data_IF_646532928853
#
_entry.id   IF_646532928853
#
_cell.length_a   1.000
_cell.length_b   1.000
_cell.length_c   1.000
_cell.angle_alpha   90.00
_cell.angle_beta   90.00
_cell.angle_gamma   90.00
#
_symmetry.space_group_name_H-M   'P 1'
#
loop_
_entity.id
_entity.type
_entity.pdbx_description
1 polymer ?
#
# COMPACT_ATOMS: atom_id res chain seq x y z
N UNK A 1 14.13 4.24 3.53
CA UNK A 1 14.53 3.80 4.92
C UNK A 1 13.60 3.75 5.81
N UNK A 2 13.68 4.80 6.80
CA UNK A 2 12.33 5.00 7.72
C UNK A 2 11.08 4.04 7.30
N UNK A 3 10.41 4.56 6.33
CA UNK A 3 8.95 4.36 5.98
C UNK A 3 9.26 2.80 5.87
N UNK A 4 9.93 2.07 5.24
CA UNK A 4 10.14 0.65 4.97
C UNK A 4 10.18 0.29 6.54
N UNK A 5 11.00 0.65 7.86
CA UNK A 5 10.88 0.16 8.84
C UNK A 5 9.53 0.27 9.63
N UNK A 6 8.41 1.20 9.45
CA UNK A 6 7.26 1.67 9.79
C UNK A 6 6.37 1.09 9.23
N UNK A 7 6.58 0.18 7.96
CA UNK A 7 5.51 -0.79 7.14
C UNK A 7 5.93 -2.19 7.56
N UNK A 8 7.32 -2.85 7.68
CA UNK A 8 7.96 -3.56 7.92
C UNK A 8 7.13 -4.01 9.47
N UNK A 9 7.80 -2.89 10.61
CA UNK A 9 6.90 -3.22 11.68
C UNK A 9 5.32 -3.09 11.90
N UNK A 10 4.92 -2.47 11.22
CA UNK A 10 3.37 -2.60 10.70
C UNK A 10 2.62 -3.85 10.03
N UNK A 11 3.35 -4.63 9.91
CA UNK A 11 3.40 -5.92 9.11
C UNK A 11 2.76 -7.15 10.21
N UNK A 12 3.43 -6.74 11.75
CA UNK A 12 2.99 -7.86 12.61
C UNK A 12 1.47 -7.98 12.95
N UNK A 13 0.86 -6.37 13.04
CA UNK A 13 -0.68 -5.54 13.16
C UNK A 13 -1.60 -7.08 12.87
N UNK A 14 -1.71 -7.15 11.41
CA UNK A 14 -2.54 -8.07 11.05
C UNK A 14 -2.15 -9.32 11.29
N UNK A 15 -1.09 -9.68 11.15
CA UNK A 15 -0.78 -10.69 11.65
C UNK A 15 -0.84 -11.16 12.90
N UNK A 16 -0.94 -10.54 13.98
CA UNK A 16 -1.89 -10.81 15.61
C UNK A 16 -3.12 -10.70 15.36
N UNK A 17 -4.07 -9.81 14.49
CA UNK A 17 -5.24 -9.51 14.57
C UNK A 17 -5.88 -10.76 13.66
N UNK A 18 -4.72 -11.92 12.95
CA UNK A 18 -6.04 -13.04 12.72
C UNK A 18 -5.70 -14.09 13.27
N UNK A 19 -4.99 -14.04 14.38
CA UNK A 19 -5.52 -15.04 15.87
C UNK A 19 -5.39 -16.53 15.41
N UNK A 20 -4.46 -16.99 16.36
CA UNK A 20 -4.21 -18.24 16.69
C UNK A 20 -2.67 -18.62 15.52
N UNK A 21 -2.39 -19.68 15.61
CA UNK A 21 -1.29 -20.23 14.60
C UNK A 21 -1.95 -20.28 13.09
N UNK A 22 -1.28 -19.86 12.30
CA UNK A 22 -1.60 -20.53 11.05
C UNK A 22 -1.67 -21.76 10.39
N UNK A 23 -2.82 -22.16 9.85
CA UNK A 23 -2.49 -23.41 8.75
C UNK A 23 -2.36 -23.31 7.92
N UNK A 24 -2.17 -24.30 7.04
CA UNK A 24 -1.74 -24.56 5.31
C UNK A 24 -2.49 -23.32 4.18
N UNK A 25 -4.23 -23.25 4.81
CA UNK A 25 -4.61 -22.21 3.75
C UNK A 25 -4.37 -20.92 4.21
N UNK A 26 -4.09 -20.42 5.65
CA UNK A 26 -3.52 -19.22 6.01
C UNK A 26 -2.02 -18.97 5.01
N UNK A 27 -1.53 -20.05 5.25
CA UNK A 27 0.04 -19.81 4.59
C UNK A 27 0.05 -19.63 2.86
N UNK A 28 -1.19 -20.08 2.04
CA UNK A 28 -1.56 -19.93 0.94
C UNK A 28 -2.32 -18.42 0.23
N UNK A 29 -3.08 -18.24 1.48
CA UNK A 29 -3.36 -16.33 1.66
C UNK A 29 -2.67 -15.53 1.68
N UNK A 30 -1.71 -15.88 2.20
CA UNK A 30 -0.52 -14.78 2.87
C UNK A 30 0.45 -14.42 1.36
N UNK A 31 0.96 -15.41 0.72
CA UNK A 31 1.27 -15.92 -0.32
C UNK A 31 1.21 -15.04 -1.22
N UNK A 32 -0.29 -15.36 -1.77
CA UNK A 32 -1.39 -14.80 -2.66
C UNK A 32 -1.26 -13.12 -2.63
N UNK A 33 -1.36 -12.79 -0.96
CA UNK A 33 -1.46 -11.51 -0.64
C UNK A 33 0.16 -10.94 -1.28
N UNK A 34 1.36 -11.42 -0.83
CA UNK A 34 2.65 -10.94 -1.21
C UNK A 34 2.86 -11.26 -2.57
N UNK A 35 2.64 -12.21 -3.56
CA UNK A 35 2.38 -11.92 -4.95
C UNK A 35 1.65 -10.84 -5.46
N UNK A 36 0.63 -10.68 -4.70
CA UNK A 36 -0.45 -9.37 -5.19
C UNK A 36 0.03 -8.11 -5.02
N UNK A 37 0.94 -7.77 -3.96
CA UNK A 37 1.62 -6.38 -3.49
C UNK A 37 2.60 -6.28 -4.34
N UNK A 38 3.67 -7.48 -4.60
CA UNK A 38 5.04 -7.61 -5.72
C UNK A 38 4.16 -7.07 -6.67
N UNK A 39 3.52 -8.15 -7.60
CA UNK A 39 2.71 -7.34 -9.17
C UNK A 39 2.26 -5.73 -9.05
N UNK A 40 1.67 -5.56 -7.56
CA UNK A 40 1.02 -3.80 -7.91
C UNK A 40 2.48 -2.68 -7.25
N UNK A 41 3.72 -3.51 -7.15
CA UNK A 41 4.53 -2.74 -7.41
C UNK A 41 5.90 -2.55 -8.14
N UNK A 42 5.77 -3.95 -9.25
CA UNK A 42 6.47 -4.00 -10.24
C UNK A 42 5.72 -3.85 -11.67
N UNK A 43 4.51 -3.39 -11.89
CA UNK A 43 4.13 -2.64 -12.36
C UNK A 43 5.20 -1.53 -13.56
N UNK A 44 5.34 -2.15 -14.94
CA UNK A 44 6.41 -1.32 -15.81
C UNK A 44 5.31 -0.22 -16.15
N UNK A 45 6.27 1.34 -15.84
CA UNK A 45 5.49 2.50 -16.02
C UNK A 45 5.39 2.23 -18.00
N UNK A 46 4.05 2.72 -17.99
CA UNK A 46 3.37 2.58 -18.94
C UNK A 46 3.08 4.17 -19.34
N UNK A 47 3.21 4.79 -20.67
CA UNK A 47 2.67 6.03 -21.17
C UNK A 47 1.97 6.22 -22.16
N UNK A 48 0.30 6.04 -21.19
CA UNK A 48 -0.90 5.79 -22.25
C UNK A 48 -1.02 7.27 -22.11
N UNK A 49 -1.77 7.59 -23.53
CA UNK A 49 -2.41 9.12 -23.40
C UNK A 49 -3.34 9.35 -22.78
N UNK A 50 -3.51 10.47 -21.95
CA UNK A 50 -4.85 10.87 -21.47
C UNK A 50 -6.11 10.83 -22.28
N UNK A 51 -6.73 9.70 -21.80
CA UNK A 51 -8.38 9.56 -23.05
C UNK A 51 -9.54 9.53 -21.45
N UNK A 52 -10.58 9.97 -21.34
CA UNK A 52 -11.55 10.10 -20.72
C UNK A 52 -12.00 8.60 -19.69
N UNK A 53 -11.52 7.33 -21.04
CA UNK A 53 -12.11 5.81 -20.89
C UNK A 53 -10.74 5.59 -19.82
N UNK A 54 -9.54 5.78 -19.92
CA UNK A 54 -8.32 5.25 -19.27
C UNK A 54 -8.19 6.14 -17.61
N UNK A 55 -8.39 7.21 -17.89
CA UNK A 55 -8.27 8.40 -16.82
C UNK A 55 -9.66 7.67 -15.65
N UNK A 56 -10.88 7.29 -15.92
CA UNK A 56 -11.56 6.60 -14.72
C UNK A 56 -11.37 5.47 -14.33
N UNK A 57 -11.24 3.94 -15.15
CA UNK A 57 -10.93 3.39 -14.10
C UNK A 57 -9.38 3.49 -13.28
N UNK A 58 -8.52 4.43 -14.15
CA UNK A 58 -7.46 4.70 -13.45
C UNK A 58 -7.62 5.06 -11.90
N UNK A 59 -8.30 6.14 -11.98
CA UNK A 59 -9.06 7.44 -10.62
C UNK A 59 -9.59 6.08 -9.58
N UNK A 60 -10.63 5.54 -10.23
CA UNK A 60 -10.83 4.35 -9.09
C UNK A 60 -9.86 3.48 -8.51
N UNK A 61 -9.04 2.83 -9.37
CA UNK A 61 -8.08 1.82 -8.80
C UNK A 61 -7.13 2.74 -7.89
N UNK A 62 -6.55 3.94 -8.35
CA UNK A 62 -5.54 4.61 -7.41
C UNK A 62 -6.06 5.41 -6.23
N UNK A 63 -7.30 5.56 -6.10
CA UNK A 63 -7.85 5.70 -4.55
C UNK A 63 -8.40 4.18 -4.34
N UNK A 64 -8.67 3.12 -4.76
CA UNK A 64 -8.55 1.89 -4.19
C UNK A 64 -7.28 1.12 -3.51
N UNK A 65 -6.36 2.14 -4.47
CA UNK A 65 -4.57 1.54 -3.35
C UNK A 65 -4.36 2.47 -2.59
N UNK A 66 -5.41 3.52 -1.60
CA UNK A 66 -4.99 4.32 -1.04
C UNK A 66 -5.52 4.06 0.19
N UNK A 67 -6.79 3.14 0.02
CA UNK A 67 -7.23 2.52 1.11
C UNK A 67 -6.77 0.87 1.67
N UNK A 68 -5.78 -0.12 0.57
CA UNK A 68 -5.24 -0.63 1.29
C UNK A 68 -4.12 -0.35 1.63
N UNK A 69 -3.58 -1.16 2.70
CA UNK A 69 -2.61 -0.96 3.47
C UNK A 69 -0.97 -1.36 2.55
N UNK A 70 -0.23 -0.35 2.45
CA UNK A 70 1.31 -0.50 1.52
C UNK A 70 1.10 -0.15 0.47
N UNK A 71 0.21 -0.10 -0.15
CA UNK A 71 0.50 0.33 -1.90
C UNK A 71 -0.18 2.09 -1.51
N UNK A 72 0.41 2.74 -2.39
CA UNK A 72 0.47 4.60 -2.95
C UNK A 72 -0.09 4.56 -4.09
N UNK A 73 -1.65 5.37 -3.68
CA UNK A 73 -2.07 5.45 -5.16
C UNK A 73 -0.88 6.59 -6.52
N UNK A 74 -0.43 7.42 -6.24
CA UNK A 74 0.28 8.04 -6.55
C UNK A 74 1.42 7.31 -7.84
N UNK A 75 1.61 6.31 -7.06
CA UNK A 75 2.77 5.51 -7.83
C UNK A 75 1.65 4.28 -8.95
N UNK A 76 0.51 4.11 -8.66
CA UNK A 76 -0.23 3.52 -9.07
C UNK A 76 -0.61 4.69 -10.71
N UNK A 77 -1.25 6.00 -10.48
CA UNK A 77 -0.98 6.56 -11.48
C UNK A 77 0.47 7.07 -12.37
N UNK A 78 1.38 6.74 -11.81
CA UNK A 78 3.08 6.96 -11.71
C UNK A 78 3.21 5.66 -13.02
N UNK A 79 2.83 4.70 -12.82
CA UNK A 79 3.04 3.71 -13.32
C UNK A 79 1.67 3.07 -14.47
N UNK A 80 0.83 4.05 -14.46
CA UNK A 80 0.05 4.40 -16.00
C UNK A 80 0.18 5.39 -16.65
N UNK A 81 0.65 5.98 -16.25
CA UNK A 81 1.33 7.27 -17.08
C UNK A 81 0.48 8.35 -16.80
N UNK A 82 -0.41 8.77 -15.99
CA UNK A 82 -1.67 9.54 -15.52
C UNK A 82 -1.21 10.83 -14.58
N UNK A 83 -0.10 10.45 -13.62
CA UNK A 83 0.25 11.45 -13.31
C UNK A 83 0.90 12.78 -13.05
N UNK A 84 1.48 12.61 -14.34
CA UNK A 84 1.82 14.13 -15.12
C UNK A 84 0.25 14.58 -15.61
N UNK A 85 -0.20 13.82 -16.30
CA UNK A 85 -1.47 14.53 -16.96
C UNK A 85 -2.22 15.03 -16.02
N UNK A 86 -2.85 14.76 -14.66
CA UNK A 86 -3.47 14.68 -13.69
C UNK A 86 -2.85 15.99 -12.89
N UNK A 87 -1.34 16.31 -12.87
CA UNK A 87 -0.96 17.23 -12.17
C UNK A 87 -1.24 18.69 -12.86
N UNK A 88 -1.16 18.47 -14.24
CA UNK A 88 -1.01 19.38 -15.17
C UNK A 88 -2.35 20.35 -15.18
N UNK A 89 -3.66 19.22 -15.45
CA UNK A 89 -5.21 19.46 -15.37
C UNK A 89 -5.67 20.16 -13.92
N UNK A 90 -4.52 20.09 -12.39
CA UNK A 90 -4.84 20.61 -11.67
C UNK A 90 -4.37 22.10 -11.80
N UNK A 91 -2.73 21.86 -12.29
CA UNK A 91 -2.34 23.52 -12.58
C UNK A 91 -3.33 23.90 -13.79
N UNK A 92 -3.52 24.13 -14.31
CA UNK A 92 -4.14 24.52 -15.71
C UNK A 92 -5.78 24.68 -15.22
N UNK A 93 -6.04 24.43 -14.05
CA UNK A 93 -7.52 24.35 -13.32
C UNK A 93 -8.35 24.13 -14.43
N UNK A 94 -8.14 22.63 -15.35
CA UNK A 94 -9.23 21.61 -15.78
C UNK A 94 -10.12 20.91 -15.14
N UNK A 95 -11.59 21.96 -14.98
CA UNK A 95 -12.31 21.62 -13.76
C UNK A 95 -13.00 20.16 -14.98
N UNK A 96 -13.17 20.30 -16.04
CA UNK A 96 -13.73 19.05 -17.08
C UNK A 96 -12.87 17.92 -16.61
N UNK A 97 -11.58 17.71 -16.27
CA UNK A 97 -10.53 16.70 -15.81
C UNK A 97 -10.71 16.43 -14.80
N UNK A 98 -10.65 17.31 -13.79
CA UNK A 98 -10.75 16.98 -12.22
C UNK A 98 -12.38 16.48 -11.72
N UNK A 99 -13.30 17.16 -12.25
CA UNK A 99 -14.59 16.77 -12.31
C UNK A 99 -14.32 14.89 -12.58
N UNK A 100 -14.18 15.01 -13.63
CA UNK A 100 -14.64 13.22 -14.64
C UNK A 100 -13.72 12.23 -13.32
N UNK A 101 -11.54 13.00 -13.52
CA UNK A 101 -11.46 12.09 -12.18
C UNK A 101 -11.70 12.18 -11.31
N UNK A 102 -12.31 12.86 -10.35
CA UNK A 102 -12.79 12.88 -9.00
C UNK A 102 -14.04 11.83 -8.61
N UNK A 103 -15.32 11.96 -9.74
CA UNK A 103 -16.48 11.62 -9.69
C UNK A 103 -15.35 9.75 -10.31
N UNK A 104 -15.03 9.30 -10.60
CA UNK A 104 -14.73 7.78 -10.82
C UNK A 104 -13.46 7.43 -9.10
N UNK A 105 -13.04 8.37 -8.75
CA UNK A 105 -12.15 7.97 -7.39
C UNK A 105 -13.33 8.33 -6.59
N UNK A 106 -14.38 8.98 -6.32
CA UNK A 106 -15.65 8.48 -5.65
C UNK A 106 -16.42 7.16 -5.66
N UNK A 107 -16.38 6.63 -6.54
CA UNK A 107 -16.95 5.75 -7.49
C UNK A 107 -15.41 4.39 -6.91
N UNK A 108 -14.75 4.73 -6.91
CA UNK A 108 -13.60 3.62 -6.69
C UNK A 108 -13.70 3.83 -5.10
N UNK A 109 -13.73 4.75 -4.30
CA UNK A 109 -13.48 4.50 -2.88
C UNK A 109 -14.92 3.83 -2.20
N UNK A 110 -16.25 4.50 -2.87
CA UNK A 110 -17.36 3.66 -2.47
C UNK A 110 -17.22 2.07 -1.98
N UNK A 111 -16.87 1.79 -4.06
CA UNK A 111 -16.62 0.23 -3.98
C UNK A 111 -15.62 -0.54 -3.06
N UNK A 112 -14.65 0.53 -2.91
CA UNK A 112 -13.28 0.10 -2.09
C UNK A 112 -13.68 -0.45 -0.83
N UNK A 113 -14.43 0.75 -0.27
CA UNK A 113 -14.62 0.58 1.62
C UNK A 113 -15.81 -0.21 1.84
N UNK A 114 -17.09 -0.26 0.91
CA UNK A 114 -17.69 -1.60 1.17
C UNK A 114 -17.06 -2.98 0.77
N UNK A 115 -16.41 -2.96 0.24
CA UNK A 115 -16.15 -4.47 -0.17
C UNK A 115 -14.94 -4.59 1.24
N UNK A 116 -14.00 -3.84 1.38
CA UNK A 116 -12.80 -3.92 2.69
C UNK A 116 -13.77 -3.81 4.26
N UNK A 117 -14.83 -3.40 4.22
CA UNK A 117 -15.65 -3.83 5.29
C UNK A 117 -16.29 -5.23 5.13
N UNK A 118 -17.00 -5.52 4.20
CA UNK A 118 -17.18 -6.90 4.01
C UNK A 118 -16.52 -7.76 3.89
N UNK A 119 -15.27 -8.06 3.28
CA UNK A 119 -14.25 -8.38 3.42
C UNK A 119 -13.81 -8.79 4.80
N UNK A 120 -13.77 -7.63 6.03
CA UNK A 120 -13.48 -7.39 7.33
C UNK A 120 -14.33 -8.15 8.17
N UNK A 121 -15.21 -7.71 7.99
CA UNK A 121 -16.55 -8.34 8.54
C UNK A 121 -16.81 -10.13 8.15
N UNK A 122 -16.66 -10.60 7.06
CA UNK A 122 -16.96 -11.70 6.94
C UNK A 122 -16.50 -12.99 7.21
N UNK A 123 -14.68 -12.19 6.41
CA UNK A 123 -14.03 -12.98 6.38
C UNK A 123 -12.32 -12.58 7.35
N UNK A 124 -12.70 -11.78 8.36
CA UNK A 124 -11.44 -10.97 9.07
C UNK A 124 -10.18 -11.69 9.16
N UNK A 125 -10.13 -12.97 9.72
CA UNK A 125 -9.12 -13.81 9.24
C UNK A 125 -8.41 -13.99 8.43
N UNK A 126 -9.09 -14.48 7.45
CA UNK A 126 -8.49 -14.15 5.92
C UNK A 126 -7.96 -12.98 5.16
N UNK A 127 -9.13 -12.29 5.81
CA UNK A 127 -8.49 -10.53 5.28
C UNK A 127 -7.34 -10.18 6.23
N UNK A 128 -6.75 -10.03 7.15
CA UNK A 128 -5.85 -10.03 7.91
C UNK A 128 -4.26 -10.61 7.53
N UNK A 129 -5.03 -12.01 7.39
CA UNK A 129 -3.66 -12.98 6.67
C UNK A 129 -3.52 -11.87 5.10
N UNK A 130 -4.17 -11.64 4.13
CA UNK A 130 -3.95 -11.47 3.00
C UNK A 130 -3.55 -10.20 3.12
N UNK A 131 -3.99 -9.05 4.11
CA UNK A 131 -3.52 -7.51 4.37
C UNK A 131 -1.99 -7.87 4.88
N UNK A 132 -1.31 -8.85 5.87
CA UNK A 132 -0.19 -8.72 6.41
C UNK A 132 0.72 -9.37 4.94
N UNK A 133 0.18 -10.21 3.87
CA UNK A 133 1.11 -10.15 2.58
C UNK A 133 1.28 -9.33 1.66
N UNK A 134 0.08 -8.48 1.17
CA UNK A 134 0.18 -7.48 0.85
C UNK A 134 1.29 -6.10 1.41
N UNK A 135 1.19 -5.97 2.46
CA UNK A 135 1.99 -5.43 3.11
C UNK A 135 3.94 -5.77 2.76
N UNK A 136 4.00 -6.90 3.11
CA UNK A 136 5.37 -7.42 2.89
C UNK A 136 5.34 -7.35 0.86
N UNK A 137 4.80 -7.45 0.30
CA UNK A 137 4.85 -7.81 -1.10
C UNK A 137 5.46 -5.57 -1.29
N UNK A 138 4.62 -4.88 -0.85
CA UNK A 138 5.20 -3.82 -1.10
C UNK A 138 6.50 -3.39 -0.26
N UNK A 139 7.03 -3.89 0.54
CA UNK A 139 8.30 -3.86 1.28
C UNK A 139 9.01 -3.52 -0.31
N UNK A 140 8.98 -4.31 -0.95
CA UNK A 140 10.14 -4.10 -2.58
C UNK A 140 9.76 -2.70 -3.03
N UNK A 141 8.71 -1.92 -3.06
CA UNK A 141 8.61 -0.29 -3.41
C UNK A 141 9.35 0.53 -2.49
N UNK A 142 9.44 -0.31 -0.93
CA UNK A 142 10.15 1.02 0.04
C UNK A 142 11.66 0.83 -0.20
N UNK A 143 12.18 -0.30 -0.80
CA UNK A 143 13.71 -0.70 -1.03
C UNK A 143 14.63 0.88 -0.88
N UNK A 144 15.80 1.36 -0.18
CA UNK A 144 16.44 2.38 -0.55
C UNK A 144 16.74 2.86 -1.19
N UNK A 145 17.16 1.51 -1.90
CA UNK A 145 18.15 1.54 -3.11
C UNK A 145 17.95 0.77 -4.37
N UNK A 146 16.87 2.14 -5.23
CA UNK A 146 16.49 1.38 -6.26
C UNK A 146 16.76 2.69 -7.69
N UNK A 147 16.89 1.92 -8.71
CA UNK A 147 16.91 2.97 -10.12
C UNK A 147 15.89 3.42 -9.99
N UNK A 148 15.96 4.38 -11.29
CA UNK A 148 15.18 5.43 -12.02
C UNK A 148 13.94 4.33 -12.82
N UNK A 149 14.24 3.03 -12.96
CA UNK A 149 13.35 2.14 -13.20
C UNK A 149 12.59 1.37 -12.41
N UNK A 150 13.29 1.24 -11.17
CA UNK A 150 12.69 0.95 -9.53
C UNK A 150 13.27 -1.38 -10.00
N UNK A 151 14.46 -1.02 -10.48
CA UNK A 151 15.51 -2.17 -10.16
C UNK A 151 16.06 -2.17 -8.75
N UNK A 152 15.88 -3.05 -8.34
CA UNK A 152 16.73 -3.49 -6.57
C UNK A 152 18.54 -3.57 -6.98
N UNK A 153 19.24 -2.38 -5.87
CA UNK A 153 20.48 -1.95 -6.32
C UNK A 153 20.66 -2.53 -5.28
N UNK A 154 22.09 -3.13 -4.72
CA UNK A 154 23.03 -3.21 -3.64
C UNK A 154 23.00 -1.72 -2.82
N UNK A 155 23.12 -2.39 -1.58
CA UNK A 155 23.45 -1.22 -0.87
C UNK A 155 24.47 -0.40 -1.08
N UNK A 156 24.74 0.83 -1.23
CA UNK A 156 25.48 1.16 -0.84
C UNK A 156 26.31 1.96 0.23
N UNK A 157 27.20 2.58 0.32
CA UNK A 157 28.15 2.82 1.32
C UNK A 157 27.29 3.64 2.28
N UNK A 158 26.43 4.16 2.27
CA UNK A 158 25.43 4.73 3.10
C UNK A 158 24.53 3.83 4.47
N UNK A 159 24.47 2.15 3.64
CA UNK A 159 23.57 1.33 4.36
C UNK A 159 23.65 1.03 5.78
N UNK A 160 24.81 1.48 6.85
CA UNK A 160 24.69 1.52 8.20
C UNK A 160 23.57 2.34 8.64
N UNK A 161 23.48 3.91 8.16
CA UNK A 161 22.96 5.03 8.53
C UNK A 161 20.92 4.49 8.04
N UNK A 162 21.19 4.09 6.62
CA UNK A 162 20.05 3.73 6.43
C UNK A 162 19.05 3.02 7.36
N UNK A 163 20.39 1.67 7.59
CA UNK A 163 19.23 0.70 7.92
C UNK A 163 19.34 0.96 9.92
N UNK A 164 19.99 2.04 10.30
CA UNK A 164 20.12 2.50 12.03
C UNK A 164 18.23 3.16 11.95
N UNK A 165 18.16 4.14 10.38
CA UNK A 165 16.77 4.34 10.62
C UNK A 165 15.70 3.96 9.99
N UNK A 166 15.88 2.77 9.43
CA UNK A 166 14.79 1.89 9.20
C UNK A 166 14.46 0.79 10.67
N UNK A 167 15.54 0.59 11.27
CA UNK A 167 15.42 0.12 12.78
C UNK A 167 14.87 0.99 13.32
N UNK A 168 14.80 2.21 13.59
CA UNK A 168 14.14 3.68 14.14
C UNK A 168 12.47 3.31 13.95
N UNK A 169 12.21 3.31 12.62
CA UNK A 169 11.11 3.43 12.22
C UNK A 169 10.48 2.19 12.70
N UNK A 170 11.02 0.90 12.36
CA UNK A 170 10.21 -0.63 13.26
C UNK A 170 9.92 0.08 14.50
N UNK A 171 11.25 -0.15 15.39
CA UNK A 171 10.70 1.01 17.02
C UNK A 171 9.94 1.32 17.50
N UNK A 172 9.73 2.33 16.69
CA UNK A 172 8.63 3.10 16.99
C UNK A 172 7.20 2.53 16.77
N UNK A 173 7.19 1.94 15.62
CA UNK A 173 5.81 1.36 15.42
C UNK A 173 5.73 0.11 16.79
N UNK A 174 6.72 -0.51 16.78
CA UNK A 174 6.59 -1.28 17.55
C UNK A 174 6.15 -1.03 19.30
N UNK A 175 6.50 -0.15 19.96
CA UNK A 175 6.46 0.87 20.86
C UNK A 175 5.40 1.49 21.18
N UNK A 176 4.61 2.04 20.27
CA UNK A 176 3.62 1.85 19.86
C UNK A 176 1.98 1.67 20.20
N UNK A 177 2.45 -0.05 19.74
CA UNK A 177 1.72 -1.05 19.91
C UNK A 177 1.71 -1.44 21.38
N UNK A 178 3.00 -1.68 21.30
CA UNK A 178 2.73 -2.23 22.99
C UNK A 178 2.69 -1.17 23.61
N UNK A 179 2.49 0.04 23.75
CA UNK A 179 2.03 1.01 24.66
C UNK A 179 0.26 1.01 24.14
N UNK A 180 -0.10 0.55 23.23
CA UNK A 180 -1.67 0.29 23.13
C UNK A 180 -2.40 -0.66 24.03
N UNK A 181 -1.25 -2.21 23.64
CA UNK A 181 -1.46 -3.34 24.43
C UNK A 181 -1.69 -3.18 26.10
N UNK A 182 -1.00 -2.38 26.54
CA UNK A 182 -0.88 -2.30 27.80
C UNK A 182 -1.79 -0.80 28.38
N UNK A 183 -2.11 0.07 27.67
CA UNK A 183 -3.36 0.97 27.61
C UNK A 183 -4.63 0.09 27.80
N UNK A 184 -4.78 -0.87 27.21
CA UNK A 184 -6.38 -1.72 26.66
C UNK A 184 -6.31 -3.28 28.14
N UNK A 185 -5.08 -3.01 28.50
CA UNK A 185 -5.03 -3.76 29.66
C UNK A 185 -5.51 -3.34 31.17
N UNK A 186 -5.03 -1.74 31.35
CA UNK A 186 -5.02 -1.17 32.46
C UNK A 186 -6.57 -0.70 32.64
N UNK A 187 -7.35 -0.34 31.38
CA UNK A 187 -8.40 0.47 31.39
C UNK A 187 -9.47 -0.65 31.71
N UNK A 188 -9.95 -2.00 31.69
CA UNK A 188 -10.44 -2.72 32.58
C UNK A 188 -10.55 -2.77 34.08
#
# INVERSE_FOLDING_TARGET
ALFLGLVLGSVLVPVRLSGGSWRTPEYLRFGLGVIAGLAATSLPTTSLEPSPWIVAPAAAIAICALVLPGLSGSFILLSVGLYQPTLQAVDERDLRYIAWFGLWACVGLVVMVRLMRHLLVRYHRGTMVVLAGVMVGALRSLWPWQDTAGALQAPTGDWPLLLGIGVLGLLAVQLLVLIEARKVRRGE
#
